data_IF_862252368229
#
_entry.id   IF_862252368229
#
_cell.length_a   1.000
_cell.length_b   1.000
_cell.length_c   1.000
_cell.angle_alpha   90.00
_cell.angle_beta   90.00
_cell.angle_gamma   90.00
#
_symmetry.space_group_name_H-M   'P 1'
#
loop_
_entity.id
_entity.type
_entity.pdbx_description
1 polymer ?
#
# COMPACT_ATOMS: atom_id res chain seq x y z
N UNK A 1 -49.22 58.02 -9.78
CA UNK A 1 -49.84 57.33 -9.50
C UNK A 1 -49.16 55.96 -8.80
N UNK A 2 -49.39 55.94 -7.49
CA UNK A 2 -49.01 54.84 -6.70
C UNK A 2 -48.31 53.51 -7.46
N UNK A 3 -47.51 53.46 -6.75
CA UNK A 3 -47.33 52.37 -5.27
C UNK A 3 -47.89 51.05 -5.39
N UNK A 4 -47.30 49.80 -5.51
CA UNK A 4 -47.42 48.91 -4.75
C UNK A 4 -45.80 48.04 -4.39
N UNK A 5 -45.54 48.34 -3.57
CA UNK A 5 -44.10 47.55 -2.02
C UNK A 5 -44.75 46.39 -2.08
N UNK A 6 -44.05 45.35 -1.80
CA UNK A 6 -44.02 44.04 -0.87
C UNK A 6 -42.26 44.03 -0.77
N UNK A 7 -41.80 44.56 -0.40
CA UNK A 7 -40.51 44.43 0.98
C UNK A 7 -40.95 43.85 2.29
N UNK A 8 -40.38 42.89 2.60
CA UNK A 8 -40.20 42.75 4.01
C UNK A 8 -38.51 42.14 4.27
N UNK A 9 -37.96 42.81 4.69
CA UNK A 9 -36.69 42.94 5.24
C UNK A 9 -37.03 42.71 6.83
N UNK A 10 -36.61 42.06 7.90
CA UNK A 10 -36.28 41.98 9.18
C UNK A 10 -35.69 41.64 9.07
N UNK A 11 -34.54 42.35 10.01
CA UNK A 11 -33.28 42.48 10.37
C UNK A 11 -33.50 42.59 11.82
N UNK A 12 -33.72 41.75 12.59
CA UNK A 12 -33.14 42.66 14.41
C UNK A 12 -32.95 40.49 14.75
N UNK A 13 -31.91 40.34 15.63
CA UNK A 13 -30.92 41.23 16.59
C UNK A 13 -29.73 40.40 16.80
N UNK A 14 -28.42 41.90 16.42
CA UNK A 14 -27.45 41.59 16.74
C UNK A 14 -27.11 43.13 18.48
N UNK A 15 -27.48 42.77 19.11
CA UNK A 15 -26.96 43.03 20.88
C UNK A 15 -27.37 42.25 21.72
N UNK A 16 -26.70 41.62 22.46
CA UNK A 16 -25.54 42.12 23.16
C UNK A 16 -25.15 41.00 24.38
N UNK A 17 -24.05 40.44 24.70
CA UNK A 17 -23.67 39.50 25.91
C UNK A 17 -23.41 38.52 25.73
N UNK A 18 -22.44 37.89 25.29
CA UNK A 18 -20.89 37.32 26.06
C UNK A 18 -20.20 37.29 24.88
N UNK A 19 -19.02 37.81 24.34
CA UNK A 19 -17.72 37.25 24.16
C UNK A 19 -17.51 35.77 23.05
N UNK A 20 -16.88 35.40 22.33
CA UNK A 20 -15.64 35.76 21.69
C UNK A 20 -15.29 35.14 20.21
N UNK A 21 -14.73 35.63 19.47
CA UNK A 21 -13.88 35.63 18.00
C UNK A 21 -14.87 34.61 17.31
N UNK A 22 -14.88 35.15 15.93
CA UNK A 22 -14.10 35.50 14.87
C UNK A 22 -12.80 34.78 14.97
N UNK A 23 -12.56 33.51 15.08
CA UNK A 23 -11.29 32.55 14.17
C UNK A 23 -11.68 31.82 12.90
N UNK A 24 -10.86 32.97 11.80
CA UNK A 24 -11.08 32.44 10.95
C UNK A 24 -9.71 31.43 11.07
N UNK A 25 -10.03 30.16 11.40
CA UNK A 25 -8.65 29.23 11.53
C UNK A 25 -7.96 29.09 10.74
N UNK A 26 -7.08 30.08 10.90
CA UNK A 26 -5.90 30.35 10.06
C UNK A 26 -5.18 28.71 9.76
N UNK A 27 -4.91 28.16 8.67
CA UNK A 27 -4.39 26.77 8.16
C UNK A 27 -2.91 26.46 8.86
N UNK A 28 -2.28 26.95 9.58
CA UNK A 28 -1.76 26.97 10.66
C UNK A 28 -1.46 25.89 11.21
N UNK A 29 -2.63 25.13 11.72
CA UNK A 29 -2.89 24.11 12.89
C UNK A 29 -2.86 22.84 12.48
N UNK A 30 -2.84 22.37 11.56
CA UNK A 30 -2.32 21.09 10.89
C UNK A 30 -1.27 21.05 10.42
N UNK A 31 -0.47 20.53 11.39
CA UNK A 31 0.98 21.39 11.55
C UNK A 31 1.55 19.67 11.88
N UNK A 32 1.82 18.64 10.59
CA UNK A 32 2.43 17.85 9.95
C UNK A 32 3.74 18.09 10.41
N UNK A 33 4.14 18.21 9.44
CA UNK A 33 5.72 19.18 9.87
C UNK A 33 6.26 20.11 11.44
N UNK A 34 5.65 19.94 12.48
CA UNK A 34 5.80 19.56 13.60
C UNK A 34 5.85 18.65 13.98
N UNK A 35 4.92 17.82 13.98
CA UNK A 35 5.09 16.51 14.38
C UNK A 35 6.00 15.43 14.14
N UNK A 36 6.37 15.92 12.91
CA UNK A 36 7.66 15.35 12.34
C UNK A 36 8.89 16.09 13.04
N UNK A 37 9.11 17.28 12.95
CA UNK A 37 10.45 17.99 13.03
C UNK A 37 10.74 18.08 15.21
N UNK A 38 9.72 17.58 15.40
CA UNK A 38 9.87 17.62 17.47
C UNK A 38 10.01 16.11 17.80
N UNK A 39 9.30 15.22 16.84
CA UNK A 39 9.52 13.57 17.91
C UNK A 39 9.27 12.52 16.45
N UNK A 40 9.38 12.74 15.39
CA UNK A 40 8.53 12.00 14.03
C UNK A 40 7.50 11.33 14.37
N UNK A 41 7.17 10.97 13.33
CA UNK A 41 5.40 10.21 12.98
C UNK A 41 5.93 8.66 12.52
N UNK A 42 4.73 7.69 13.12
CA UNK A 42 4.97 5.92 13.19
C UNK A 42 3.64 5.99 12.74
N UNK A 43 3.98 4.91 11.23
CA UNK A 43 2.55 4.56 10.86
C UNK A 43 2.51 2.77 11.08
N UNK A 44 1.57 2.02 11.08
CA UNK A 44 1.80 0.65 11.74
C UNK A 44 0.75 0.01 11.21
N UNK A 45 1.56 -1.23 10.23
CA UNK A 45 0.77 -2.16 9.87
C UNK A 45 0.63 -3.94 9.80
N UNK A 46 -0.37 -4.37 9.85
CA UNK A 46 -0.55 -6.08 9.79
C UNK A 46 -0.87 -6.55 8.91
N UNK A 47 -0.40 -8.25 8.22
CA UNK A 47 -1.04 -8.83 7.31
C UNK A 47 -1.48 -10.03 8.15
N UNK A 48 -2.68 -10.19 8.18
CA UNK A 48 -3.66 -11.31 8.71
C UNK A 48 -3.33 -12.75 8.28
N UNK A 49 -2.71 -13.24 6.97
CA UNK A 49 -2.84 -13.89 6.12
C UNK A 49 -1.65 -14.97 6.89
N UNK A 50 -1.76 -15.76 7.57
CA UNK A 50 -1.47 -17.52 7.94
C UNK A 50 -0.51 -16.88 9.30
N UNK A 51 0.57 -16.70 8.97
CA UNK A 51 1.98 -16.32 10.46
C UNK A 51 1.82 -14.90 10.81
N UNK A 52 0.84 -13.87 11.04
CA UNK A 52 0.62 -12.96 11.32
C UNK A 52 1.79 -12.02 10.73
N UNK A 53 1.77 -10.84 10.30
CA UNK A 53 3.37 -10.27 10.02
C UNK A 53 2.91 -8.67 10.66
N UNK A 54 3.63 -8.16 11.52
CA UNK A 54 3.98 -6.85 12.23
C UNK A 54 4.77 -5.85 11.42
N UNK A 55 4.28 -4.60 10.62
CA UNK A 55 5.20 -3.87 10.47
C UNK A 55 5.19 -2.93 11.11
N UNK A 56 6.20 -1.90 11.77
CA UNK A 56 6.40 -0.77 11.90
C UNK A 56 7.05 -0.20 11.65
N UNK A 57 6.55 1.38 10.95
CA UNK A 57 7.68 2.56 10.08
C UNK A 57 7.77 3.76 10.54
N UNK A 58 8.95 4.46 11.40
CA UNK A 58 9.05 5.29 11.42
C UNK A 58 9.56 6.67 10.73
N UNK A 59 9.56 7.72 10.22
CA UNK A 59 9.79 8.95 9.80
C UNK A 59 9.72 9.83 10.77
N UNK A 60 11.15 10.43 10.38
CA UNK A 60 11.96 11.49 11.59
C UNK A 60 12.24 12.46 10.57
N UNK A 61 12.56 13.68 11.62
CA UNK A 61 13.28 14.51 10.30
C UNK A 61 14.62 15.32 10.95
N UNK A 62 15.03 14.76 12.00
CA UNK A 62 16.18 14.96 12.89
C UNK A 62 17.46 14.05 12.45
N UNK A 63 17.04 13.11 10.97
CA UNK A 63 18.23 12.54 10.78
C UNK A 63 18.81 12.77 9.25
N UNK A 64 18.31 14.18 8.98
CA UNK A 64 18.74 15.03 8.04
C UNK A 64 20.27 14.99 8.18
N UNK A 65 21.02 14.36 8.99
CA UNK A 65 22.58 14.47 8.13
C UNK A 65 22.89 14.01 6.44
N UNK A 66 23.62 14.38 6.10
CA UNK A 66 23.98 14.21 4.44
C UNK A 66 24.97 13.16 4.79
N UNK A 67 23.92 12.16 4.84
CA UNK A 67 25.01 10.95 5.51
C UNK A 67 24.14 9.41 5.25
N UNK A 68 22.83 9.67 4.89
CA UNK A 68 21.67 8.80 4.75
C UNK A 68 21.10 8.01 6.07
N UNK A 69 20.27 8.68 6.67
CA UNK A 69 19.23 7.87 7.60
C UNK A 69 17.56 8.03 7.03
N UNK A 70 17.49 7.15 7.37
CA UNK A 70 16.21 6.36 6.87
C UNK A 70 15.14 6.24 7.55
N UNK A 71 14.18 6.08 6.45
CA UNK A 71 12.87 5.46 7.17
C UNK A 71 12.99 4.42 7.67
N UNK A 72 13.37 3.80 8.87
CA UNK A 72 13.05 3.01 9.81
C UNK A 72 11.97 1.90 9.26
N UNK A 73 11.99 1.25 8.26
CA UNK A 73 10.83 -0.40 9.01
C UNK A 73 11.62 -1.20 9.15
N UNK A 74 10.57 -1.63 10.56
CA UNK A 74 10.94 -2.45 11.07
C UNK A 74 10.00 -3.25 11.04
N UNK A 75 10.74 -4.55 10.83
CA UNK A 75 9.25 -5.98 10.55
C UNK A 75 9.74 -6.43 11.89
N UNK A 76 8.51 -6.80 12.52
CA UNK A 76 8.66 -7.97 13.14
C UNK A 76 7.70 -9.23 13.16
N UNK A 77 8.59 -10.59 13.59
CA UNK A 77 7.41 -11.53 13.92
C UNK A 77 7.33 -11.95 15.28
N UNK A 78 6.39 -12.53 15.45
CA UNK A 78 6.17 -13.11 16.46
C UNK A 78 6.48 -14.11 16.71
N UNK A 79 7.77 -14.77 17.69
CA UNK A 79 8.41 -16.28 17.75
C UNK A 79 7.13 -16.75 18.77
N UNK A 80 7.91 -18.56 18.42
CA UNK A 80 6.92 -19.22 19.34
C UNK A 80 6.61 -19.13 20.74
N UNK A 81 7.62 -18.18 21.25
CA UNK A 81 7.50 -18.00 22.46
C UNK A 81 6.24 -16.86 22.72
N UNK A 82 6.09 -15.78 21.66
CA UNK A 82 4.92 -15.52 22.20
C UNK A 82 5.43 -13.56 22.00
N UNK A 83 7.09 -13.59 21.78
CA UNK A 83 7.50 -12.27 21.77
C UNK A 83 8.13 -11.45 20.66
N UNK A 84 8.15 -10.60 20.09
CA UNK A 84 8.27 -9.78 18.77
C UNK A 84 9.78 -9.76 18.85
N UNK A 85 10.34 -10.43 17.22
CA UNK A 85 11.56 -10.31 16.98
C UNK A 85 11.38 -9.45 16.17
N UNK A 86 12.51 -8.75 16.01
CA UNK A 86 13.30 -7.67 14.53
C UNK A 86 13.50 -9.11 13.54
N UNK A 87 12.83 -9.00 12.15
CA UNK A 87 12.89 -9.62 11.25
C UNK A 87 13.92 -8.77 10.16
N UNK A 88 15.07 -8.89 9.87
CA UNK A 88 15.73 -8.33 8.74
C UNK A 88 14.93 -8.25 7.54
N UNK A 89 15.14 -6.90 7.07
CA UNK A 89 14.09 -6.32 5.86
C UNK A 89 14.53 -7.43 4.48
N UNK A 90 13.63 -8.19 4.14
CA UNK A 90 14.48 -9.10 2.52
C UNK A 90 12.80 -8.34 1.96
N UNK A 91 12.79 -7.48 1.83
CA UNK A 91 12.18 -6.61 0.18
C UNK A 91 13.36 -6.35 -0.64
N UNK A 92 13.10 -7.39 -1.27
CA UNK A 92 13.65 -7.61 -2.54
C UNK A 92 13.26 -7.00 -3.84
N UNK A 93 11.64 -6.26 -4.09
CA UNK A 93 11.56 -6.16 -5.24
C UNK A 93 12.33 -5.29 -6.19
N UNK A 94 12.67 -4.99 -7.11
CA UNK A 94 12.82 -4.49 -7.88
C UNK A 94 12.00 -2.86 -8.28
N UNK A 95 12.31 -2.35 -8.51
CA UNK A 95 11.95 -0.90 -9.41
C UNK A 95 12.47 -0.22 -11.22
N UNK A 96 11.72 -0.12 -11.55
CA UNK A 96 12.37 0.38 -12.50
C UNK A 96 12.54 1.70 -12.84
N UNK A 97 14.05 2.10 -13.37
CA UNK A 97 14.66 3.59 -12.89
C UNK A 97 15.28 4.13 -14.38
N UNK A 98 15.81 5.27 -14.94
CA UNK A 98 16.53 5.74 -15.97
C UNK A 98 17.79 4.72 -16.41
N UNK A 99 18.34 3.96 -15.16
CA UNK A 99 19.40 3.04 -15.27
C UNK A 99 18.77 1.64 -15.26
N UNK A 100 17.54 1.45 -15.30
CA UNK A 100 17.09 0.20 -15.57
C UNK A 100 16.35 -0.19 -14.25
N UNK A 101 16.38 -2.14 -14.16
CA UNK A 101 15.87 -2.62 -12.28
C UNK A 101 16.49 -2.85 -11.51
N UNK A 102 16.32 -1.66 -10.73
CA UNK A 102 17.58 -1.37 -9.41
C UNK A 102 16.70 -2.13 -8.10
N UNK A 103 17.37 -2.92 -7.46
CA UNK A 103 17.08 -3.16 -6.06
C UNK A 103 16.72 -2.41 -5.02
N UNK A 104 15.44 -2.01 -4.84
CA UNK A 104 14.40 -1.07 -3.92
C UNK A 104 15.16 -1.32 -2.42
N UNK A 105 15.43 -0.41 -1.70
CA UNK A 105 15.31 -0.50 -0.41
C UNK A 105 14.33 0.15 0.47
N UNK A 106 13.63 0.17 -0.42
CA UNK A 106 12.62 0.87 -0.06
C UNK A 106 12.52 2.16 1.38
N UNK A 107 13.18 3.10 0.79
CA UNK A 107 13.66 4.40 1.31
C UNK A 107 13.35 5.55 0.87
N UNK A 108 12.46 5.96 1.73
CA UNK A 108 12.09 7.25 1.40
C UNK A 108 12.71 8.36 2.51
N UNK A 109 13.16 9.36 1.61
CA UNK A 109 13.68 10.59 2.54
C UNK A 109 12.85 12.21 2.51
N UNK A 110 12.58 12.68 3.75
CA UNK A 110 12.29 13.94 2.82
C UNK A 110 12.46 14.74 2.63
N UNK A 111 12.15 14.77 1.29
CA UNK A 111 12.95 16.31 0.40
C UNK A 111 12.34 17.77 0.53
N UNK A 112 11.15 17.94 0.93
CA UNK A 112 10.76 19.29 1.19
C UNK A 112 9.59 19.26 1.80
N UNK A 113 9.59 20.58 3.02
CA UNK A 113 8.25 20.45 4.04
C UNK A 113 7.34 21.71 2.76
N UNK A 114 5.99 21.07 2.41
CA UNK A 114 5.14 22.35 1.58
C UNK A 114 4.48 23.09 2.77
N UNK A 115 4.41 23.74 3.85
CA UNK A 115 3.80 24.13 5.02
C UNK A 115 3.27 22.72 5.73
N UNK A 116 2.73 23.45 6.39
CA UNK A 116 2.20 22.52 7.82
C UNK A 116 1.32 20.84 7.37
N UNK A 117 0.95 21.08 6.28
CA UNK A 117 0.03 19.82 5.65
C UNK A 117 0.42 18.73 4.82
N UNK A 118 1.74 19.29 4.41
CA UNK A 118 2.28 18.36 3.50
C UNK A 118 3.51 18.62 3.65
N UNK A 119 4.28 17.07 2.91
CA UNK A 119 5.46 16.76 2.93
C UNK A 119 6.02 16.18 1.79
N UNK A 120 7.14 16.63 0.91
CA UNK A 120 7.44 15.39 -0.28
C UNK A 120 8.41 15.09 0.46
N UNK A 121 8.13 13.37 -0.61
CA UNK A 121 9.43 12.55 -0.31
C UNK A 121 10.08 11.95 -1.27
N UNK A 122 11.08 11.56 -1.12
CA UNK A 122 11.97 11.11 -2.14
C UNK A 122 12.46 9.64 -1.78
N UNK A 123 13.14 8.72 -2.75
CA UNK A 123 14.15 7.95 -3.03
C UNK A 123 15.38 8.13 -3.42
N UNK A 124 16.10 7.94 -2.52
CA UNK A 124 17.38 8.62 -2.33
C UNK A 124 18.16 7.87 -3.42
N UNK A 125 17.92 6.90 -3.47
CA UNK A 125 18.45 5.78 -4.84
C UNK A 125 18.24 6.23 -6.18
N UNK A 126 17.05 6.93 -6.16
CA UNK A 126 16.06 7.16 -7.08
C UNK A 126 15.44 8.27 -6.99
N UNK A 127 15.81 9.57 -7.25
CA UNK A 127 15.08 10.56 -7.40
C UNK A 127 13.86 11.12 -7.86
N UNK A 128 13.92 10.41 -8.87
CA UNK A 128 12.75 10.46 -9.80
C UNK A 128 11.00 9.83 -8.80
N UNK A 129 11.58 8.84 -7.93
CA UNK A 129 10.23 8.35 -7.16
C UNK A 129 10.08 9.32 -6.12
N UNK A 130 9.41 10.01 -6.69
CA UNK A 130 8.62 10.70 -5.51
C UNK A 130 7.21 10.29 -4.97
N UNK A 131 7.19 10.82 -4.08
CA UNK A 131 5.55 11.10 -3.67
C UNK A 131 5.24 12.57 -2.27
N UNK A 132 3.89 12.29 -2.27
CA UNK A 132 3.57 13.64 -1.14
C UNK A 132 2.93 13.06 -0.32
N UNK A 133 3.28 13.20 1.21
CA UNK A 133 2.55 12.88 2.17
C UNK A 133 1.54 14.36 2.49
N UNK A 134 0.52 13.96 2.62
CA UNK A 134 -0.55 14.77 3.15
C UNK A 134 -1.20 14.63 4.09
N UNK A 135 -1.38 15.68 5.40
CA UNK A 135 -2.60 15.18 6.53
C UNK A 135 -4.01 15.75 6.68
N UNK A 136 -4.29 15.39 7.05
CA UNK A 136 -6.33 15.99 6.94
C UNK A 136 -6.82 16.21 8.42
N UNK A 137 -7.02 17.43 8.09
CA UNK A 137 -7.47 17.98 9.70
C UNK A 137 -6.59 18.23 10.81
N UNK A 138 -7.13 18.20 12.18
CA UNK A 138 -6.20 18.61 13.07
C UNK A 138 -5.76 17.11 13.98
N UNK A 139 -4.70 16.90 14.62
CA UNK A 139 -4.51 15.65 15.22
C UNK A 139 -5.38 15.66 16.06
N UNK A 140 -6.15 14.21 16.17
CA UNK A 140 -6.86 13.31 17.08
C UNK A 140 -5.99 13.12 18.01
N UNK A 141 -6.47 13.81 19.37
CA UNK A 141 -5.89 13.90 20.55
C UNK A 141 -6.36 12.26 21.25
N UNK A 142 -5.25 11.57 21.65
CA UNK A 142 -5.67 9.96 22.13
C UNK A 142 -5.87 9.74 23.39
N UNK A 143 -5.39 11.02 23.99
CA UNK A 143 -5.04 11.34 26.04
C UNK A 143 -6.48 10.63 26.34
N UNK A 144 -6.55 9.23 27.07
CA UNK A 144 -7.20 8.37 28.20
C UNK A 144 -8.05 7.71 27.34
N UNK A 145 -7.75 7.27 26.15
CA UNK A 145 -8.49 6.66 24.97
C UNK A 145 -8.41 5.07 24.90
N UNK A 146 -8.53 4.29 25.02
CA UNK A 146 -8.11 3.05 25.01
C UNK A 146 -7.55 2.72 24.04
N UNK A 147 -5.98 1.83 23.90
CA UNK A 147 -5.31 1.88 23.20
C UNK A 147 -5.68 0.84 21.63
N UNK A 148 -6.19 -0.43 22.23
CA UNK A 148 -7.09 -1.42 21.51
C UNK A 148 -8.16 -1.21 21.11
N UNK A 149 -9.14 -0.39 21.13
CA UNK A 149 -10.37 0.18 20.46
C UNK A 149 -10.01 0.65 19.51
N UNK A 150 -9.39 2.24 20.11
CA UNK A 150 -8.11 2.67 18.90
C UNK A 150 -7.97 2.39 17.77
N UNK A 151 -6.91 1.14 17.87
CA UNK A 151 -6.63 0.33 16.85
C UNK A 151 -7.29 -0.31 15.93
N UNK A 152 -8.17 -1.21 16.74
CA UNK A 152 -8.91 -1.94 15.84
C UNK A 152 -10.14 -1.05 15.08
N UNK A 153 -9.93 0.52 15.50
CA UNK A 153 -11.03 1.10 14.25
C UNK A 153 -10.01 0.91 12.82
N UNK A 154 -9.27 0.90 12.25
CA UNK A 154 -8.59 0.40 11.23
C UNK A 154 -8.14 -0.67 11.10
N UNK A 155 -8.45 -1.38 9.58
CA UNK A 155 -7.90 -2.05 8.95
C UNK A 155 -6.52 -2.47 8.87
N UNK A 156 -5.72 -1.69 8.92
CA UNK A 156 -4.27 -1.71 8.87
C UNK A 156 -3.93 -2.13 10.29
N UNK A 157 -4.21 -1.66 11.11
CA UNK A 157 -3.67 -1.49 12.32
C UNK A 157 -4.46 -3.07 13.47
N UNK A 158 -5.39 -3.50 13.17
CA UNK A 158 -5.95 -4.58 13.35
C UNK A 158 -5.13 -5.88 14.11
N UNK A 159 -4.08 -6.11 13.63
CA UNK A 159 -3.16 -6.79 13.77
C UNK A 159 -2.64 -6.47 14.95
N UNK A 160 -2.10 -5.19 15.30
CA UNK A 160 -1.51 -5.02 16.34
C UNK A 160 -2.22 -4.49 17.60
N UNK A 161 -3.78 -4.45 17.40
CA UNK A 161 -4.77 -4.26 18.44
C UNK A 161 -4.85 -5.25 18.96
N UNK A 162 -4.89 -6.52 18.10
CA UNK A 162 -5.26 -7.89 18.82
C UNK A 162 -3.99 -8.59 20.17
N UNK A 163 -2.58 -7.80 19.74
CA UNK A 163 -1.76 -7.64 20.58
C UNK A 163 -1.54 -6.73 21.59
N UNK A 164 -2.09 -5.98 21.75
CA UNK A 164 -2.66 -4.99 22.75
C UNK A 164 -3.21 -5.44 24.29
N UNK A 165 -2.90 -5.43 25.30
CA UNK A 165 -3.73 -5.40 26.79
C UNK A 165 -5.10 -4.54 26.72
N UNK A 166 -6.56 -5.20 26.60
CA UNK A 166 -7.44 -4.41 26.00
C UNK A 166 -7.43 -3.13 26.83
N UNK A 167 -7.63 -2.90 27.90
CA UNK A 167 -8.27 -1.76 28.88
C UNK A 167 -6.90 -0.52 29.29
N UNK A 168 -5.82 -0.91 28.37
CA UNK A 168 -4.61 0.30 28.39
C UNK A 168 -5.31 1.41 27.73
N UNK A 169 -4.66 2.74 28.32
CA UNK A 169 -5.15 3.83 27.91
C UNK A 169 -3.39 4.70 27.17
N UNK A 170 -3.78 5.72 26.20
CA UNK A 170 -2.91 6.33 25.58
C UNK A 170 -3.09 7.63 27.00
N UNK A 171 -1.26 7.75 27.05
CA UNK A 171 -1.18 9.10 27.87
C UNK A 171 -1.41 10.23 27.35
N UNK A 172 -1.35 11.47 28.20
CA UNK A 172 -1.35 12.37 27.94
C UNK A 172 0.12 12.78 26.62
N UNK A 173 -0.54 13.97 25.64
CA UNK A 173 0.34 14.09 24.27
C UNK A 173 0.20 13.42 23.26
N UNK A 174 -0.69 12.24 23.75
CA UNK A 174 -0.29 11.03 22.16
C UNK A 174 -1.28 11.66 21.25
N UNK A 175 -1.37 11.19 20.32
CA UNK A 175 -1.73 12.34 18.73
C UNK A 175 -1.81 11.14 18.10
N UNK A 176 -2.48 11.01 16.96
CA UNK A 176 -2.88 10.41 15.66
C UNK A 176 -3.53 11.27 14.62
N UNK A 177 -2.65 10.97 13.27
CA UNK A 177 -3.18 11.98 12.30
C UNK A 177 -3.69 11.33 11.21
N UNK A 178 -4.33 11.69 10.43
CA UNK A 178 -4.82 10.84 9.13
C UNK A 178 -4.06 11.32 8.10
N UNK A 179 -3.82 10.60 7.42
CA UNK A 179 -2.83 11.04 6.23
C UNK A 179 -3.10 9.96 4.93
N UNK A 180 -2.58 10.85 3.73
CA UNK A 180 -2.57 10.09 2.53
C UNK A 180 -1.10 10.23 2.00
N UNK A 181 -0.66 9.03 1.56
CA UNK A 181 0.59 8.99 0.81
C UNK A 181 0.20 9.16 -1.13
N UNK A 182 0.59 10.23 -1.48
CA UNK A 182 0.34 9.83 -2.83
C UNK A 182 1.67 9.98 -3.38
N UNK A 183 1.43 9.35 -4.52
CA UNK A 183 2.49 8.87 -5.66
C UNK A 183 2.69 10.09 -6.84
N UNK A 184 3.58 10.78 -6.74
CA UNK A 184 4.10 11.75 -8.07
C UNK A 184 4.02 11.63 -9.19
N UNK A 185 4.89 10.40 -9.43
CA UNK A 185 5.19 9.87 -10.68
C UNK A 185 4.52 8.28 -10.38
N UNK A 186 4.29 7.99 -11.80
CA UNK A 186 4.29 6.55 -12.27
C UNK A 186 5.45 5.75 -11.60
N UNK A 187 4.89 4.53 -10.76
CA UNK A 187 5.71 3.90 -10.70
C UNK A 187 5.89 2.65 -11.35
N UNK A 188 6.92 1.42 -11.38
CA UNK A 188 6.62 0.65 -11.74
C UNK A 188 7.76 -0.30 -11.02
N UNK A 189 7.16 -1.63 -10.38
CA UNK A 189 7.72 -2.49 -9.43
C UNK A 189 7.56 -3.76 -9.86
N UNK A 190 9.38 -4.35 -10.18
CA UNK A 190 9.09 -5.85 -10.51
C UNK A 190 8.92 -6.74 -8.56
N UNK A 191 8.10 -7.73 -8.68
CA UNK A 191 7.90 -8.27 -7.73
C UNK A 191 9.23 -9.28 -7.73
N UNK A 192 9.76 -9.22 -6.39
CA UNK A 192 10.84 -10.70 -5.99
C UNK A 192 10.65 -11.21 -4.79
N UNK A 193 9.70 -12.23 -5.13
CA UNK A 193 9.02 -13.24 -4.17
C UNK A 193 10.14 -14.35 -3.82
N UNK A 194 10.35 -14.27 -3.06
CA UNK A 194 11.81 -15.85 -2.53
C UNK A 194 10.71 -16.78 -2.93
N UNK A 195 10.88 -17.58 -3.94
CA UNK A 195 11.08 -18.53 -4.90
C UNK A 195 11.18 -19.84 -4.08
N UNK A 196 10.35 -20.09 -2.89
CA UNK A 196 10.97 -21.63 -2.47
C UNK A 196 10.03 -22.88 -3.14
N UNK A 197 9.06 -22.52 -3.81
CA UNK A 197 7.95 -22.90 -4.48
C UNK A 197 8.66 -23.50 -6.14
N UNK A 198 8.39 -24.15 -6.52
CA UNK A 198 8.86 -24.99 -7.63
C UNK A 198 8.54 -23.98 -9.05
N UNK A 199 8.18 -22.57 -9.39
CA UNK A 199 7.40 -21.98 -10.70
C UNK A 199 7.57 -20.47 -10.09
N UNK A 200 8.37 -20.16 -10.99
CA UNK A 200 9.00 -18.65 -11.00
C UNK A 200 8.15 -17.36 -10.84
N UNK A 201 7.79 -16.88 -10.08
CA UNK A 201 6.93 -16.35 -8.65
C UNK A 201 6.36 -14.91 -9.74
N UNK A 202 7.45 -14.56 -10.15
CA UNK A 202 6.98 -13.10 -11.29
C UNK A 202 6.95 -13.74 -12.79
N UNK A 203 7.59 -14.85 -12.93
CA UNK A 203 7.39 -15.24 -14.73
C UNK A 203 5.71 -15.05 -15.40
N UNK A 204 6.04 -14.64 -16.01
CA UNK A 204 4.30 -15.10 -16.49
C UNK A 204 4.60 -16.05 -17.63
N UNK A 205 3.98 -17.16 -17.46
CA UNK A 205 3.38 -18.45 -18.16
C UNK A 205 2.79 -18.28 -19.32
N UNK A 206 2.41 -18.76 -20.38
CA UNK A 206 2.09 -18.75 -21.44
C UNK A 206 1.28 -20.49 -21.18
N UNK A 207 0.27 -20.82 -21.40
CA UNK A 207 0.62 -22.89 -21.59
C UNK A 207 1.53 -23.84 -21.48
N UNK A 208 2.23 -24.22 -20.13
CA UNK A 208 2.61 -25.00 -19.85
C UNK A 208 4.09 -24.49 -19.93
N UNK A 209 4.72 -23.40 -19.83
CA UNK A 209 6.03 -22.93 -20.07
C UNK A 209 6.22 -21.48 -19.83
N UNK A 210 7.09 -21.07 -19.24
CA UNK A 210 7.45 -19.07 -19.03
C UNK A 210 7.32 -18.45 -20.59
N UNK A 211 6.62 -17.44 -20.80
CA UNK A 211 6.67 -16.80 -21.71
C UNK A 211 8.20 -15.86 -21.67
N UNK A 212 8.58 -15.66 -23.04
CA UNK A 212 10.02 -15.39 -23.04
C UNK A 212 10.05 -13.96 -23.57
N UNK A 213 8.74 -13.16 -24.54
CA UNK A 213 8.61 -12.18 -24.96
C UNK A 213 7.33 -11.80 -24.70
N UNK A 214 7.07 -10.46 -24.68
CA UNK A 214 5.47 -9.93 -24.75
C UNK A 214 4.79 -10.27 -25.93
N UNK A 215 5.12 -10.81 -26.93
CA UNK A 215 4.54 -11.03 -28.30
C UNK A 215 3.89 -12.65 -27.70
N UNK A 216 4.19 -13.44 -26.57
CA UNK A 216 4.17 -14.28 -26.57
C UNK A 216 2.85 -14.37 -25.68
N UNK A 217 2.46 -13.84 -25.03
CA UNK A 217 0.89 -13.98 -24.73
C UNK A 217 0.32 -12.32 -25.06
N UNK A 218 0.10 -11.88 -26.38
CA UNK A 218 -0.69 -11.18 -27.07
C UNK A 218 -1.10 -11.94 -28.35
N UNK A 219 -2.17 -11.78 -28.87
CA UNK A 219 -2.67 -12.07 -30.08
C UNK A 219 -3.28 -11.19 -30.96
N UNK A 220 -3.37 -11.46 -32.69
CA UNK A 220 -4.19 -10.55 -33.14
C UNK A 220 -5.05 -10.13 -33.28
N UNK A 221 -5.49 -11.38 -32.56
CA UNK A 221 -7.51 -11.34 -32.71
C UNK A 221 -7.46 -11.87 -31.95
N UNK A 222 -8.84 -12.10 -31.15
CA UNK A 222 -9.09 -12.37 -29.53
C UNK A 222 -9.49 -13.77 -29.82
N UNK A 223 -9.40 -14.92 -29.09
CA UNK A 223 -9.54 -16.57 -29.30
C UNK A 223 -10.57 -16.21 -28.65
N UNK A 224 -11.95 -17.31 -29.17
CA UNK A 224 -12.71 -17.74 -28.57
C UNK A 224 -12.40 -18.78 -27.77
N UNK A 225 -11.53 -18.93 -26.83
CA UNK A 225 -11.17 -20.04 -25.75
C UNK A 225 -11.88 -20.89 -25.07
N UNK A 226 -12.94 -21.65 -25.86
CA UNK A 226 -13.49 -22.94 -25.16
C UNK A 226 -12.72 -23.98 -25.04
N UNK A 227 -11.52 -24.24 -26.01
CA UNK A 227 -10.63 -24.60 -25.40
C UNK A 227 -8.95 -24.53 -25.38
N UNK A 228 -8.79 -24.84 -24.00
CA UNK A 228 -7.82 -24.05 -23.45
C UNK A 228 -6.26 -24.56 -24.24
N UNK A 229 -5.79 -24.89 -24.92
CA UNK A 229 -5.19 -25.17 -25.90
C UNK A 229 -5.18 -24.40 -26.61
N UNK A 230 -6.00 -23.39 -26.83
CA UNK A 230 -6.16 -22.33 -28.15
C UNK A 230 -5.31 -20.76 -27.56
N UNK A 231 -5.50 -21.11 -26.76
CA UNK A 231 -5.28 -19.84 -25.42
C UNK A 231 -4.14 -19.49 -25.64
N UNK A 232 -3.79 -17.96 -25.98
CA UNK A 232 -2.70 -17.06 -25.94
C UNK A 232 -2.69 -16.07 -25.22
N UNK A 233 -1.97 -16.32 -23.77
CA UNK A 233 -2.34 -15.14 -22.57
C UNK A 233 -1.06 -15.25 -21.95
N UNK A 234 -1.55 -14.66 -20.71
CA UNK A 234 -0.72 -14.58 -18.97
C UNK A 234 -1.44 -15.15 -18.26
N UNK A 235 -1.06 -16.32 -17.36
CA UNK A 235 -1.95 -16.40 -16.17
C UNK A 235 -1.49 -15.41 -15.40
N UNK A 236 -2.33 -14.94 -14.78
CA UNK A 236 -2.40 -14.30 -13.63
C UNK A 236 -2.49 -14.65 -12.13
N UNK A 237 -3.12 -15.76 -12.04
CA UNK A 237 -3.16 -16.20 -10.69
C UNK A 237 -2.73 -18.11 -11.03
N UNK A 238 -2.47 -18.79 -9.66
CA UNK A 238 -2.01 -19.72 -9.79
C UNK A 238 -3.06 -20.96 -9.20
N UNK A 239 -3.41 -21.97 -10.24
CA UNK A 239 -3.71 -23.43 -9.25
C UNK A 239 -3.32 -23.52 -7.88
N UNK A 240 -3.54 -22.62 -6.75
CA UNK A 240 -3.97 -23.47 -5.70
C UNK A 240 -4.61 -23.86 -5.11
N UNK A 241 -4.42 -25.57 -4.60
CA UNK A 241 -5.41 -25.96 -4.29
C UNK A 241 -6.68 -26.30 -4.84
N UNK A 242 -6.39 -26.62 -6.22
CA UNK A 242 -7.48 -27.02 -7.18
C UNK A 242 -8.57 -25.63 -7.27
N UNK A 243 -7.89 -24.49 -7.04
CA UNK A 243 -9.05 -23.19 -7.58
C UNK A 243 -8.72 -23.23 -8.88
N UNK A 244 -10.14 -22.16 -8.92
CA UNK A 244 -9.70 -21.91 -10.64
C UNK A 244 -8.45 -20.79 -10.76
N UNK A 245 -8.29 -20.98 -12.40
CA UNK A 245 -6.66 -19.95 -12.66
C UNK A 245 -7.72 -18.77 -13.26
N UNK A 246 -7.03 -17.32 -12.79
CA UNK A 246 -7.39 -16.43 -13.65
C UNK A 246 -6.80 -16.23 -14.50
N UNK A 247 -7.09 -15.84 -16.11
CA UNK A 247 -5.89 -15.80 -17.10
C UNK A 247 -5.71 -14.49 -17.71
N UNK A 248 -5.18 -13.73 -18.63
CA UNK A 248 -5.54 -12.54 -19.80
C UNK A 248 -4.75 -12.82 -20.84
N UNK A 249 -5.77 -12.84 -21.86
CA UNK A 249 -5.71 -12.48 -23.13
C UNK A 249 -5.43 -11.26 -23.81
N UNK A 250 -3.98 -10.62 -23.84
CA UNK A 250 -3.78 -9.61 -24.70
C UNK A 250 -4.04 -9.16 -26.21
N UNK A 251 -4.89 -8.59 -26.99
CA UNK A 251 -5.37 -8.60 -27.92
C UNK A 251 -4.62 -7.16 -29.13
N UNK A 252 -4.49 -7.53 -29.53
CA UNK A 252 -3.39 -5.80 -30.18
C UNK A 252 -4.27 -4.87 -30.65
N UNK A 253 -5.20 -4.96 -30.77
CA UNK A 253 -6.02 -3.84 -30.66
C UNK A 253 -6.35 -3.48 -29.37
N UNK A 254 -5.56 -3.40 -28.77
CA UNK A 254 -6.12 -2.83 -26.83
C UNK A 254 -7.22 -3.54 -26.04
N UNK A 255 -7.47 -4.56 -26.53
CA UNK A 255 -8.91 -5.10 -26.14
C UNK A 255 -7.95 -6.31 -24.99
N UNK A 256 -8.46 -6.51 -23.76
CA UNK A 256 -8.16 -7.35 -22.71
C UNK A 256 -9.09 -8.33 -22.83
N UNK A 257 -8.75 -9.66 -22.57
CA UNK A 257 -10.06 -10.71 -22.38
C UNK A 257 -9.80 -11.50 -21.07
N UNK A 258 -10.35 -11.60 -19.82
CA UNK A 258 -9.99 -12.07 -19.05
C UNK A 258 -10.79 -13.27 -18.93
N UNK A 259 -10.14 -14.72 -18.63
CA UNK A 259 -10.71 -16.35 -18.41
C UNK A 259 -10.49 -16.77 -17.18
N UNK A 260 -11.68 -17.18 -16.60
CA UNK A 260 -11.61 -18.59 -15.62
C UNK A 260 -11.27 -19.70 -16.10
N UNK A 261 -10.07 -20.14 -16.12
CA UNK A 261 -9.81 -21.63 -16.90
C UNK A 261 -9.61 -22.63 -15.09
N UNK A 262 -10.22 -23.85 -15.51
CA UNK A 262 -10.64 -24.80 -14.11
C UNK A 262 -9.77 -25.76 -14.52
N UNK A 263 -8.75 -26.86 -13.57
CA UNK A 263 -8.62 -27.60 -13.98
C UNK A 263 -8.65 -29.22 -13.10
N UNK A 264 -8.74 -30.19 -13.79
CA UNK A 264 -9.56 -31.41 -13.30
C UNK A 264 -8.33 -32.32 -12.62
N UNK A 265 -6.96 -31.49 -13.19
CA UNK A 265 -6.10 -32.38 -13.25
C UNK A 265 -4.51 -31.78 -12.67
N UNK A 266 -4.21 -31.45 -11.49
CA UNK A 266 -2.68 -30.53 -10.97
C UNK A 266 -3.29 -29.06 -12.11
N UNK A 267 -1.52 -28.26 -11.89
CA UNK A 267 -1.72 -27.05 -11.78
C UNK A 267 -0.97 -26.41 -12.87
N UNK A 268 -1.12 -27.35 -14.04
CA UNK A 268 -0.83 -26.60 -15.38
C UNK A 268 -1.16 -26.90 -16.93
N UNK A 269 -2.71 -27.61 -16.71
CA UNK A 269 -3.72 -28.71 -17.63
C UNK A 269 -5.10 -28.17 -17.29
N UNK A 270 -5.40 -26.49 -17.48
CA UNK A 270 -6.31 -26.10 -17.71
C UNK A 270 -7.23 -27.21 -18.85
N UNK A 271 -8.36 -27.86 -17.85
CA UNK A 271 -9.33 -28.60 -19.23
C UNK A 271 -10.57 -27.97 -19.29
N UNK A 272 -11.18 -26.26 -18.62
CA UNK A 272 -11.86 -25.19 -19.41
C UNK A 272 -11.18 -24.40 -19.41
N UNK A 273 -11.80 -23.50 -20.13
CA UNK A 273 -11.58 -21.89 -20.31
C UNK A 273 -13.26 -21.26 -20.67
N UNK A 274 -13.24 -20.44 -19.71
CA UNK A 274 -14.28 -19.84 -19.86
C UNK A 274 -14.36 -17.91 -19.77
N UNK A 275 -14.56 -17.51 -20.54
CA UNK A 275 -14.42 -15.76 -20.72
C UNK A 275 -15.50 -15.10 -19.81
N UNK A 276 -15.17 -14.53 -18.79
CA UNK A 276 -15.44 -14.12 -17.86
C UNK A 276 -15.60 -12.76 -18.18
N UNK A 277 -14.68 -11.66 -18.27
CA UNK A 277 -15.14 -10.37 -18.36
C UNK A 277 -14.04 -9.88 -19.28
N UNK A 278 -14.32 -8.57 -19.59
CA UNK A 278 -12.68 -7.70 -20.26
C UNK A 278 -12.68 -6.45 -20.03
N UNK A 279 -11.59 -5.92 -20.94
CA UNK A 279 -10.96 -4.50 -20.22
C UNK A 279 -10.07 -4.18 -21.09
N UNK A 280 -9.85 -2.77 -20.83
CA UNK A 280 -8.37 -2.49 -21.88
C UNK A 280 -6.80 -2.98 -21.02
N UNK A 281 -5.99 -3.00 -22.66
CA UNK A 281 -4.61 -2.66 -21.85
C UNK A 281 -3.78 -1.53 -22.71
N UNK A 282 -2.70 -0.82 -22.29
CA UNK A 282 -2.09 -0.31 -22.94
C UNK A 282 -0.40 -1.07 -23.16
N UNK A 283 0.75 -0.38 -23.95
CA UNK A 283 1.68 -0.63 -24.26
C UNK A 283 2.26 1.00 -23.81
N UNK A 284 2.84 0.56 -22.85
CA UNK A 284 3.95 1.93 -22.33
C UNK A 284 5.69 1.77 -22.53
N UNK A 285 5.63 3.05 -23.12
CA UNK A 285 7.56 3.06 -23.16
C UNK A 285 7.71 3.76 -21.90
N UNK A 286 8.45 3.35 -21.40
CA UNK A 286 9.34 3.71 -19.69
C UNK A 286 11.05 3.73 -19.98
N UNK A 287 11.86 4.45 -19.68
CA UNK A 287 12.85 4.41 -19.47
C UNK A 287 13.53 3.46 -20.14
N UNK A 288 13.08 3.28 -21.81
CA UNK A 288 13.83 2.63 -22.24
C UNK A 288 13.15 0.76 -22.23
N UNK A 289 11.88 0.87 -22.09
CA UNK A 289 11.67 -0.17 -21.92
C UNK A 289 10.05 -0.27 -22.28
N UNK A 290 9.41 -1.63 -23.08
CA UNK A 290 8.46 -1.96 -23.35
C UNK A 290 7.91 -2.12 -22.22
N UNK A 291 6.13 -1.69 -21.80
CA UNK A 291 5.58 -2.66 -20.63
C UNK A 291 4.78 -2.72 -20.81
N UNK A 292 3.61 -3.54 -20.46
CA UNK A 292 1.87 -3.69 -21.35
C UNK A 292 1.44 -3.64 -19.69
N UNK A 293 0.66 -2.65 -19.62
CA UNK A 293 -0.34 -2.01 -18.09
C UNK A 293 -1.61 -2.76 -18.28
N UNK A 294 -2.07 -3.53 -17.26
CA UNK A 294 -3.70 -4.04 -17.38
C UNK A 294 -3.99 -4.41 -15.93
N UNK A 295 -5.19 -3.80 -15.82
CA UNK A 295 -6.37 -3.98 -14.71
C UNK A 295 -7.33 -5.25 -14.85
N UNK A 296 -7.03 -6.09 -13.86
CA UNK A 296 -7.93 -6.77 -13.55
C UNK A 296 -9.34 -6.21 -13.04
N UNK A 297 -10.29 -6.61 -14.21
CA UNK A 297 -11.69 -5.88 -13.49
C UNK A 297 -11.73 -6.30 -11.70
N UNK A 298 -12.98 -5.09 -11.64
CA UNK A 298 -13.64 -5.48 -10.05
C UNK A 298 -13.81 -6.42 -9.35
N UNK A 299 -14.84 -7.21 -10.07
CA UNK A 299 -15.32 -8.14 -9.46
C UNK A 299 -14.25 -9.96 -9.76
N UNK A 300 -13.26 -9.49 -10.80
CA UNK A 300 -12.62 -10.66 -10.81
C UNK A 300 -11.21 -10.46 -9.29
N UNK A 301 -10.74 -8.93 -9.72
CA UNK A 301 -10.14 -8.88 -8.49
C UNK A 301 -10.84 -9.01 -7.04
N UNK A 302 -11.72 -8.96 -6.78
CA UNK A 302 -12.29 -9.45 -5.61
C UNK A 302 -11.98 -11.30 -4.94
N UNK A 303 -12.84 -12.16 -6.43
CA UNK A 303 -13.15 -13.41 -6.71
C UNK A 303 -11.70 -13.68 -6.59
N UNK A 304 -10.65 -13.25 -6.97
CA UNK A 304 -9.03 -14.08 -6.89
C UNK A 304 -8.18 -13.29 -5.93
N UNK A 305 -8.87 -12.45 -4.90
CA UNK A 305 -7.79 -11.66 -3.84
C UNK A 305 -7.22 -10.92 -4.70
N UNK A 306 -6.81 -9.92 -5.28
CA UNK A 306 -6.16 -8.80 -5.65
C UNK A 306 -6.71 -7.62 -5.40
N UNK A 307 -6.20 -6.97 -4.12
CA UNK A 307 -6.55 -5.98 -3.75
C UNK A 307 -6.34 -4.57 -4.96
N UNK A 308 -6.67 -3.51 -4.29
CA UNK A 308 -6.81 -1.93 -5.39
C UNK A 308 -4.88 -2.19 -5.57
N UNK A 309 -4.27 -2.24 -5.34
CA UNK A 309 -2.50 -2.23 -5.60
C UNK A 309 -2.00 -3.40 -6.03
N UNK A 310 -2.85 -4.30 -5.98
CA UNK A 310 -2.11 -5.95 -7.03
C UNK A 310 -2.88 -5.96 -8.20
N UNK A 311 -4.31 -5.49 -8.31
CA UNK A 311 -5.45 -5.41 -9.55
C UNK A 311 -4.54 -4.71 -10.82
N UNK A 312 -3.74 -4.13 -10.53
CA UNK A 312 -3.05 -2.96 -11.77
C UNK A 312 -1.64 -3.45 -11.99
N UNK A 313 -1.34 -4.16 -12.81
CA UNK A 313 -0.21 -5.25 -13.54
C UNK A 313 0.83 -4.51 -14.76
N UNK A 314 2.14 -5.03 -14.35
CA UNK A 314 3.06 -4.52 -15.24
C UNK A 314 3.40 -5.76 -15.97
N UNK A 315 3.40 -5.83 -17.43
CA UNK A 315 4.44 -7.33 -17.96
C UNK A 315 5.21 -7.04 -18.60
N UNK A 316 6.07 -6.99 -18.66
CA UNK A 316 7.78 -6.28 -19.31
C UNK A 316 8.67 -7.62 -19.66
N UNK A 317 9.92 -7.63 -20.67
CA UNK A 317 10.96 -8.68 -20.85
C UNK A 317 12.17 -8.45 -19.74
N UNK A 318 12.59 -9.00 -18.90
CA UNK A 318 13.77 -9.09 -18.20
C UNK A 318 14.35 -10.56 -18.09
N UNK A 319 15.55 -10.59 -18.64
CA UNK A 319 16.47 -11.98 -18.14
C UNK A 319 15.95 -13.11 -19.09
N UNK A 320 15.42 -12.91 -20.28
CA UNK A 320 15.03 -13.52 -21.23
C UNK A 320 13.73 -14.28 -21.20
N UNK A 321 12.57 -13.62 -20.40
CA UNK A 321 11.32 -14.16 -19.92
C UNK A 321 10.19 -13.06 -19.72
N UNK A 322 9.16 -13.17 -20.01
CA UNK A 322 8.10 -12.21 -19.34
C UNK A 322 7.99 -12.17 -17.81
N UNK A 323 7.98 -11.00 -17.02
CA UNK A 323 8.05 -10.87 -15.92
C UNK A 323 6.90 -10.30 -15.50
N UNK A 324 6.64 -10.53 -14.24
CA UNK A 324 4.94 -9.36 -13.97
C UNK A 324 5.34 -8.49 -12.75
N UNK A 325 4.67 -7.71 -12.51
CA UNK A 325 5.18 -7.13 -11.39
C UNK A 325 3.56 -5.31 -11.25
N UNK A 326 3.93 -5.02 -10.18
CA UNK A 326 2.70 -3.88 -9.52
C UNK A 326 2.86 -2.33 -10.61
N UNK A 327 1.72 -1.57 -11.31
CA UNK A 327 1.95 -0.91 -11.84
C UNK A 327 1.20 0.22 -10.76
N UNK A 328 2.08 1.38 -10.37
CA UNK A 328 0.97 2.46 -9.44
C UNK A 328 1.22 4.07 -10.38
N UNK A 329 0.39 4.46 -10.66
CA UNK A 329 -0.41 5.28 -11.60
C UNK A 329 -0.10 6.76 -10.73
N UNK A 330 0.55 7.68 -11.05
CA UNK A 330 0.61 8.98 -10.68
C UNK A 330 -0.45 9.44 -10.19
N UNK A 331 -0.15 9.77 -8.82
CA UNK A 331 -1.65 10.40 -7.81
C UNK A 331 -2.48 9.80 -7.45
N UNK A 332 -1.95 8.10 -7.82
CA UNK A 332 -2.67 6.94 -6.27
C UNK A 332 -2.18 7.77 -5.07
N UNK A 333 -3.16 7.75 -3.72
CA UNK A 333 -3.06 7.79 -2.84
C UNK A 333 -3.98 6.94 -2.08
N UNK A 334 -2.97 6.06 -1.07
CA UNK A 334 -2.78 5.73 -0.12
C UNK A 334 -3.53 5.87 1.40
N UNK A 335 -4.66 5.56 2.25
CA UNK A 335 -4.77 6.60 3.30
C UNK A 335 -4.65 5.68 4.02
N UNK A 336 -3.98 6.16 5.40
CA UNK A 336 -3.19 5.32 6.93
C UNK A 336 -3.28 6.60 7.69
N UNK A 337 -3.50 6.08 9.16
CA UNK A 337 -3.08 6.48 10.19
C UNK A 337 -1.65 6.71 10.62
N UNK A 338 -0.79 8.01 11.14
CA UNK A 338 -0.05 8.11 11.81
C UNK A 338 0.01 8.46 13.36
N UNK A 339 1.05 8.35 13.76
CA UNK A 339 0.75 8.34 15.92
C UNK A 339 1.93 8.90 16.05
N UNK A 340 2.17 10.42 16.68
CA UNK A 340 3.33 11.10 17.38
C UNK A 340 3.75 9.74 18.20
N UNK A 341 5.51 10.42 18.39
CA UNK A 341 6.01 9.04 19.38
C UNK A 341 5.58 8.94 20.75
N UNK A 342 4.94 10.13 21.26
CA UNK A 342 4.37 9.41 22.55
C UNK A 342 2.92 7.97 22.34
N UNK A 343 1.96 8.62 21.28
CA UNK A 343 1.65 6.95 21.23
C UNK A 343 2.19 6.10 20.52
N UNK A 344 2.73 6.06 19.89
CA UNK A 344 3.79 5.22 19.63
C UNK A 344 4.41 4.48 20.71
N UNK A 345 4.79 5.56 21.54
CA UNK A 345 5.51 4.48 22.86
C UNK A 345 4.71 3.84 24.13
N UNK A 346 3.47 4.25 23.78
CA UNK A 346 2.29 3.94 24.39
C UNK A 346 1.76 2.67 23.77
N UNK A 347 1.67 2.41 22.80
CA UNK A 347 1.50 1.05 21.79
C UNK A 347 2.65 -0.03 22.58
N UNK A 348 3.64 0.61 21.86
CA UNK A 348 5.11 -0.64 22.00
C UNK A 348 5.21 -1.21 23.54
N UNK A 349 4.58 -0.10 24.50
CA UNK A 349 4.84 -0.69 26.11
C UNK A 349 3.68 -1.48 26.48
N UNK A 350 2.62 -1.50 25.50
CA UNK A 350 1.08 -2.08 26.38
C UNK A 350 1.11 -3.54 25.57
N UNK A 351 2.25 -3.70 23.99
CA UNK A 351 1.99 -5.31 23.71
C UNK A 351 2.17 -6.76 25.02
N UNK A 352 1.04 -7.15 24.41
CA UNK A 352 0.98 -8.61 25.56
C UNK A 352 1.79 -9.05 25.39
N UNK A 353 3.05 -9.16 26.45
CA UNK A 353 3.59 -9.99 26.89
C UNK A 353 3.41 -11.35 26.68
N UNK A 354 4.09 -12.72 26.21
CA UNK A 354 3.80 -13.97 26.38
C UNK A 354 3.96 -14.23 28.14
N UNK A 355 2.45 -14.95 28.46
CA UNK A 355 2.74 -15.67 29.57
C UNK A 355 3.37 -16.38 30.03
N UNK A 356 5.36 -16.48 29.87
CA UNK A 356 6.06 -17.44 30.20
C UNK A 356 5.99 -16.85 31.57
N UNK A 357 5.45 -17.91 32.44
CA UNK A 357 5.60 -17.78 33.69
C UNK A 357 6.96 -18.23 34.15
N UNK A 358 8.34 -17.81 33.87
CA UNK A 358 9.54 -18.02 33.50
C UNK A 358 10.72 -16.92 33.21
N UNK A 359 10.75 -16.16 34.12
CA UNK A 359 12.20 -15.50 34.67
C UNK A 359 13.11 -15.01 33.44
N UNK A 360 13.03 -13.33 33.81
CA UNK A 360 13.93 -12.07 33.17
C UNK A 360 14.23 -12.30 31.54
N UNK A 361 14.05 -11.26 31.17
CA UNK A 361 14.62 -10.25 30.53
C UNK A 361 13.82 -8.85 29.80
N UNK A 362 14.07 -7.36 30.26
CA UNK A 362 13.49 -6.51 30.15
C UNK A 362 13.80 -6.08 28.70
N UNK A 363 13.97 -7.25 27.40
CA UNK A 363 14.06 -6.22 26.17
C UNK A 363 13.92 -4.93 25.61
N UNK A 364 15.01 -3.61 26.07
CA UNK A 364 14.44 -2.72 25.34
C UNK A 364 13.83 -2.70 24.62
N UNK A 365 12.41 -2.02 24.44
CA UNK A 365 11.60 -1.81 22.82
C UNK A 365 11.66 -0.06 22.18
N UNK A 366 13.22 0.48 22.87
CA UNK A 366 12.73 2.12 22.75
C UNK A 366 13.58 2.58 21.40
N UNK A 367 13.87 2.00 20.66
CA UNK A 367 15.44 2.28 19.55
C UNK A 367 14.36 2.72 18.56
#
# INVERSE_FOLDING_TARGET
>A
MKKTIIYISFTIICMALLSSCDEQSSSDDVNLSIALQDKGITWLSSETYGSGEWTQTTLKYDDLIFDGTKTTHNKYSRSTTGDFQPEPQSTKNFVLTSSGWLQSNNQLIVSKINGGASIALTDPAEPLITYTLLAFGLPEDLTNKKIHEHLKSSNKDTGWANEIIENTLFNMGSNAYQVSLQTNTDRYTMWDLNCEEEFGCNEVWSLQQPAESLADISTGIAINASNPDEFKGAFLTWNQDNKPMLSVELVTDGSANFYIMESNSGIANPSTATKSSNNTWQEKEAFGKTLYLIEVPEPLATDFGFNEDSRHIVLFEHDGKVRRGKYELAGHTESFRVYNNSAKSDILANLKQSDNSGGGNNGNWQN
#
